data_IF_672336034141
#
_entry.id   IF_672336034141
#
_cell.length_a   1.000
_cell.length_b   1.000
_cell.length_c   1.000
_cell.angle_alpha   90.00
_cell.angle_beta   90.00
_cell.angle_gamma   90.00
#
_symmetry.space_group_name_H-M   'P 1'
#
loop_
_entity.id
_entity.type
_entity.pdbx_description
1 polymer ?
#
# COMPACT_ATOMS: atom_id res chain seq x y z
N UNK A 1 0.56 7.76 8.24
CA UNK A 1 1.46 8.22 7.51
C UNK A 1 2.22 7.34 6.86
N UNK A 2 2.58 7.39 6.06
CA UNK A 2 3.84 6.74 4.95
C UNK A 2 4.74 6.50 5.88
N UNK A 3 6.14 5.78 6.00
CA UNK A 3 7.32 5.38 6.65
C UNK A 3 8.03 6.43 5.45
N UNK A 4 8.40 6.02 4.06
CA UNK A 4 8.75 6.40 3.19
C UNK A 4 7.97 6.74 2.03
N UNK A 5 8.31 8.07 1.56
CA UNK A 5 7.89 8.62 0.04
C UNK A 5 8.98 8.81 -0.51
N UNK A 6 8.94 7.97 -2.05
CA UNK A 6 10.28 7.83 -2.74
C UNK A 6 9.70 8.76 -4.33
N UNK A 7 10.30 9.57 -4.70
CA UNK A 7 9.61 10.10 -6.21
C UNK A 7 10.77 9.93 -7.14
N UNK A 8 10.47 9.72 -8.54
CA UNK A 8 11.46 9.49 -9.31
C UNK A 8 10.65 9.14 -11.05
N UNK A 9 10.89 9.80 -11.76
CA UNK A 9 11.00 9.86 -13.41
C UNK A 9 9.20 10.20 -13.48
N UNK A 10 8.50 10.66 -12.70
CA UNK A 10 6.83 10.84 -12.21
C UNK A 10 6.33 9.83 -11.91
N UNK A 11 6.77 9.27 -10.84
CA UNK A 11 6.18 7.84 -9.93
C UNK A 11 6.69 8.13 -8.75
N UNK A 12 5.56 8.50 -7.94
CA UNK A 12 5.48 8.44 -6.27
C UNK A 12 5.00 7.01 -5.58
N UNK A 13 6.68 6.74 -4.66
CA UNK A 13 6.27 5.32 -4.13
C UNK A 13 5.75 5.73 -2.94
N UNK A 14 5.15 5.19 -2.19
CA UNK A 14 4.73 5.41 -0.65
C UNK A 14 5.21 4.30 0.14
N UNK A 15 5.31 3.86 0.88
CA UNK A 15 5.83 2.82 1.77
C UNK A 15 5.34 2.83 3.41
N UNK A 16 4.34 1.41 3.50
CA UNK A 16 3.92 1.06 4.30
C UNK A 16 4.40 0.11 5.79
N UNK A 17 4.37 -0.10 6.88
CA UNK A 17 4.64 -1.11 7.37
C UNK A 17 2.94 -1.32 7.86
N UNK A 18 2.44 -2.60 7.74
CA UNK A 18 1.17 -3.49 7.69
C UNK A 18 1.26 -3.83 9.05
N UNK A 19 0.16 -3.45 9.51
CA UNK A 19 -0.24 -3.95 11.00
C UNK A 19 0.37 -2.50 11.97
N UNK A 20 1.09 -1.48 11.44
CA UNK A 20 1.31 -0.44 12.34
C UNK A 20 0.74 0.63 11.46
N UNK A 21 1.01 0.91 10.45
CA UNK A 21 0.48 2.18 9.75
C UNK A 21 -0.39 2.33 9.11
N UNK A 22 -1.21 0.57 8.28
CA UNK A 22 -1.99 0.31 7.57
C UNK A 22 -2.60 -1.03 8.78
N UNK A 23 -3.09 -1.77 8.11
CA UNK A 23 -4.26 -2.78 8.90
C UNK A 23 -3.96 -2.69 10.60
N UNK A 24 -4.34 -1.50 10.91
CA UNK A 24 -3.87 -1.47 12.87
C UNK A 24 -4.94 -2.41 13.79
N UNK A 25 -5.94 -2.38 13.05
CA UNK A 25 -6.60 -3.64 14.17
C UNK A 25 -6.92 -5.19 13.80
N UNK A 26 -5.82 -5.28 12.84
CA UNK A 26 -5.39 -6.78 12.53
C UNK A 26 -4.69 -7.41 13.20
N UNK A 27 -4.88 -8.66 13.38
CA UNK A 27 -3.97 -9.06 14.70
C UNK A 27 -2.54 -10.15 13.83
N UNK A 28 -3.00 -10.48 12.54
CA UNK A 28 -1.64 -11.35 12.04
C UNK A 28 -1.06 -10.32 11.00
N UNK A 29 -1.27 -9.13 10.64
CA UNK A 29 -1.00 -8.36 10.09
C UNK A 29 0.27 -7.63 10.60
N UNK A 30 -0.02 -7.28 12.27
CA UNK A 30 0.85 -6.71 13.41
C UNK A 30 2.10 -8.21 13.74
N UNK A 31 1.84 -8.99 13.42
CA UNK A 31 2.69 -10.40 13.83
C UNK A 31 3.89 -10.55 12.26
N UNK A 32 3.35 -10.18 11.15
CA UNK A 32 4.04 -9.78 9.67
C UNK A 32 4.80 -9.21 9.53
N UNK A 33 4.75 -7.46 9.99
CA UNK A 33 5.44 -6.73 10.10
C UNK A 33 5.94 -6.60 8.53
N UNK A 34 5.23 -6.67 7.45
CA UNK A 34 5.31 -6.78 6.05
C UNK A 34 5.81 -4.90 5.51
N UNK A 35 6.19 -4.68 4.13
CA UNK A 35 6.06 -3.69 3.49
C UNK A 35 4.67 -4.07 2.61
N UNK A 36 3.58 -2.41 2.57
CA UNK A 36 2.88 -2.43 1.57
C UNK A 36 3.13 -1.25 0.67
N UNK A 37 3.36 -1.17 -0.46
CA UNK A 37 3.26 -0.24 -1.29
C UNK A 37 2.48 0.45 -2.14
N UNK A 38 1.69 1.65 -2.39
CA UNK A 38 1.27 2.48 -3.06
C UNK A 38 1.95 3.11 -3.93
N UNK A 39 1.95 2.33 -5.43
CA UNK A 39 2.91 3.37 -6.73
C UNK A 39 1.62 3.62 -7.11
N UNK A 40 2.18 5.24 -7.38
CA UNK A 40 1.55 5.99 -7.54
C UNK A 40 2.30 6.72 -9.07
N UNK A 41 1.26 6.73 -10.30
CA UNK A 41 1.71 7.60 -11.62
C UNK A 41 1.08 9.39 -11.95
N UNK A 42 2.42 10.21 -11.30
CA UNK A 42 2.40 11.20 -10.93
C UNK A 42 1.03 12.17 -12.19
N UNK A 43 1.54 11.31 -13.69
CA UNK A 43 1.16 12.20 -15.06
C UNK A 43 -0.35 12.10 -15.21
N UNK A 44 -1.30 10.74 -14.48
CA UNK A 44 -2.80 10.65 -15.11
C UNK A 44 -3.14 10.24 -13.37
N UNK A 45 -2.33 10.09 -12.22
CA UNK A 45 -3.04 10.17 -11.21
C UNK A 45 -3.25 8.93 -11.01
N UNK A 46 -3.06 7.74 -11.77
CA UNK A 46 -3.57 6.18 -11.46
C UNK A 46 -2.49 5.64 -10.45
N UNK A 47 -2.70 4.22 -9.45
CA UNK A 47 -1.72 4.10 -8.44
C UNK A 47 -2.31 2.55 -8.86
N UNK A 48 -1.04 1.72 -8.20
CA UNK A 48 -0.84 0.31 -8.13
C UNK A 48 -0.60 -0.04 -6.65
N UNK A 49 -1.65 -0.63 -6.07
CA UNK A 49 -1.41 -1.62 -4.65
C UNK A 49 -0.21 -2.54 -4.50
N UNK A 50 0.55 -3.04 -4.42
CA UNK A 50 1.88 -3.97 -3.96
C UNK A 50 1.61 -4.54 -2.40
N UNK A 51 1.61 -5.71 -2.49
CA UNK A 51 1.24 -6.81 -1.31
C UNK A 51 0.31 -6.24 -0.25
N UNK A 52 -0.61 -6.08 -1.38
CA UNK A 52 -2.02 -4.81 -0.26
C UNK A 52 -2.83 -6.08 0.46
N UNK A 53 -2.21 -7.62 1.07
CA UNK A 53 -2.70 -8.61 1.60
C UNK A 53 -3.44 -8.51 2.30
N UNK A 54 -3.18 -7.18 3.69
CA UNK A 54 -4.21 -7.67 4.62
C UNK A 54 -4.76 -6.17 4.91
N UNK A 55 -5.03 -5.27 4.39
CA UNK A 55 -6.06 -4.25 4.33
C UNK A 55 -5.93 -3.42 2.96
N UNK A 56 -6.58 -3.89 2.02
CA UNK A 56 -7.08 -3.56 0.76
C UNK A 56 -8.18 -2.00 0.74
N UNK A 57 -9.19 -2.41 2.08
CA UNK A 57 -9.54 -0.80 2.44
C UNK A 57 -8.82 0.61 2.35
N UNK A 58 -7.84 0.29 3.25
CA UNK A 58 -7.01 0.84 3.85
C UNK A 58 -6.49 1.46 3.06
N UNK A 59 -6.07 0.58 1.65
CA UNK A 59 -4.64 1.25 0.94
C UNK A 59 -6.14 1.76 0.36
N UNK A 60 -7.07 1.95 -0.35
CA UNK A 60 -7.94 2.84 -1.05
C UNK A 60 -8.43 3.77 -0.93
N UNK A 61 -8.99 3.91 0.88
CA UNK A 61 -8.92 4.88 1.90
C UNK A 61 -7.98 5.84 1.55
N UNK A 62 -6.47 5.38 1.56
CA UNK A 62 -5.43 6.13 1.77
C UNK A 62 -5.27 6.97 -0.33
N UNK A 63 -5.52 5.75 -1.33
CA UNK A 63 -5.64 6.38 -2.37
C UNK A 63 -6.48 7.41 -2.62
N UNK A 64 -7.88 7.61 -2.16
CA UNK A 64 -9.02 8.60 -2.06
C UNK A 64 -8.17 9.81 -1.54
N UNK A 65 -7.51 9.92 -0.16
CA UNK A 65 -6.92 10.80 0.80
C UNK A 65 -5.86 11.44 -0.59
N UNK A 66 -5.00 10.88 -1.00
CA UNK A 66 -4.13 10.99 -1.90
C UNK A 66 -4.76 11.64 -2.94
N UNK A 67 -6.09 11.52 -3.63
CA UNK A 67 -6.63 12.36 -4.96
C UNK A 67 -6.22 11.54 -6.18
N UNK A 68 -5.85 10.02 -5.76
CA UNK A 68 -5.20 9.06 -6.78
C UNK A 68 -6.36 7.92 -6.82
N UNK A 69 -6.19 7.27 -8.08
CA UNK A 69 -7.55 6.39 -8.35
C UNK A 69 -6.54 4.90 -8.61
N UNK A 70 -6.99 4.24 -7.63
CA UNK A 70 -6.04 2.70 -7.22
C UNK A 70 -6.66 2.15 -7.95
N UNK A 71 -5.90 1.33 -9.15
CA UNK A 71 -6.53 0.75 -10.54
C UNK A 71 -6.59 -1.16 -10.11
N UNK A 72 -5.66 -1.58 -9.38
CA UNK A 72 -5.18 -2.87 -8.71
C UNK A 72 -4.63 -2.93 -7.94
N UNK A 73 -4.99 -3.80 -6.73
CA UNK A 73 -4.43 -4.17 -5.44
C UNK A 73 -3.89 -5.96 -5.99
N UNK A 74 -2.52 -5.91 -5.95
CA UNK A 74 -1.66 -7.17 -5.89
C UNK A 74 -1.58 -7.96 -4.67
N UNK A 75 -1.94 -9.38 -4.45
CA UNK A 75 -1.99 -9.49 -3.34
C UNK A 75 -0.87 -10.61 -3.40
N UNK A 76 0.28 -10.88 -2.51
CA UNK A 76 1.04 -11.70 -2.84
C UNK A 76 1.56 -12.41 -1.36
N UNK A 77 0.63 -13.34 -1.32
CA UNK A 77 0.79 -14.19 -0.12
C UNK A 77 1.68 -15.31 -0.19
N UNK A 78 2.96 -15.47 0.35
CA UNK A 78 3.63 -16.73 0.09
C UNK A 78 2.70 -17.76 0.97
N UNK A 79 2.91 -18.58 0.63
CA UNK A 79 2.37 -19.93 0.91
C UNK A 79 3.47 -20.10 2.12
N UNK A 80 3.38 -20.38 3.38
CA UNK A 80 3.61 -21.16 4.29
C UNK A 80 3.65 -22.70 4.18
N UNK A 81 4.77 -22.87 3.57
CA UNK A 81 5.16 -24.30 3.82
C UNK A 81 5.22 -24.99 5.16
#
# INVERSE_FOLDING_TARGET
>A
MATQVLECGGVVTYQFLCGTEIAKEDRFAKQMANYCYLVVNTLDRSAIAVDAVWDVRGLHQLAAELGVRCLICSVHMRRAG
#
